data_IF_652732198120
#
_entry.id   IF_652732198120
#
_cell.length_a   1.000
_cell.length_b   1.000
_cell.length_c   1.000
_cell.angle_alpha   90.00
_cell.angle_beta   90.00
_cell.angle_gamma   90.00
#
_symmetry.space_group_name_H-M   'P 1'
#
loop_
_entity.id
_entity.type
_entity.pdbx_description
1 polymer ?
#
# COMPACT_ATOMS: atom_id res chain seq x y z
N UNK A 1 -16.41 -8.11 -28.13
CA UNK A 1 -15.99 -9.60 -27.41
C UNK A 1 -14.70 -9.20 -28.27
N UNK A 2 -13.88 -8.45 -28.97
CA UNK A 2 -12.82 -8.05 -29.38
C UNK A 2 -11.51 -7.85 -28.24
N UNK A 3 -11.86 -6.79 -27.21
CA UNK A 3 -11.10 -6.58 -26.42
C UNK A 3 -10.64 -7.68 -25.00
N UNK A 4 -11.58 -8.58 -24.92
CA UNK A 4 -11.37 -9.76 -23.89
C UNK A 4 -10.44 -10.96 -24.75
N UNK A 5 -10.23 -10.80 -25.92
CA UNK A 5 -8.91 -11.35 -26.66
C UNK A 5 -7.96 -10.84 -26.97
N UNK A 6 -7.98 -9.50 -26.36
CA UNK A 6 -6.03 -8.36 -26.59
C UNK A 6 -5.39 -9.34 -26.55
N UNK A 7 -5.35 -10.16 -25.39
CA UNK A 7 -3.86 -11.14 -24.70
C UNK A 7 -3.96 -12.74 -26.21
N UNK A 8 -4.88 -12.66 -27.38
CA UNK A 8 -4.37 -13.92 -28.09
C UNK A 8 -3.63 -12.85 -29.42
N UNK A 9 -3.87 -11.74 -29.24
CA UNK A 9 -3.68 -11.00 -30.66
C UNK A 9 -2.23 -9.98 -30.88
N UNK A 10 -1.89 -9.84 -29.20
CA UNK A 10 -1.09 -9.16 -28.98
C UNK A 10 -0.13 -9.40 -28.20
N UNK A 11 1.44 -9.46 -27.99
CA UNK A 11 2.48 -10.28 -27.17
C UNK A 11 2.79 -9.03 -25.89
N UNK A 12 2.76 -10.06 -24.63
CA UNK A 12 3.09 -9.19 -23.32
C UNK A 12 1.64 -8.71 -23.09
N UNK A 13 0.43 -8.90 -23.47
CA UNK A 13 -0.87 -8.64 -22.92
C UNK A 13 -1.36 -9.70 -22.35
N UNK A 14 -1.34 -9.71 -20.72
CA UNK A 14 -2.06 -10.79 -20.18
C UNK A 14 -3.69 -10.88 -19.89
N UNK A 15 -4.15 -12.00 -19.82
CA UNK A 15 -6.18 -12.25 -19.81
C UNK A 15 -6.33 -11.49 -18.59
N UNK A 16 -7.15 -10.43 -18.61
CA UNK A 16 -7.72 -9.36 -17.54
C UNK A 16 -8.86 -9.90 -17.57
N UNK A 17 -9.77 -9.16 -16.42
CA UNK A 17 -11.09 -9.53 -15.31
C UNK A 17 -11.95 -7.67 -16.82
N UNK A 18 -12.50 -7.70 -17.91
CA UNK A 18 -12.97 -6.60 -18.41
C UNK A 18 -14.35 -6.25 -17.73
N UNK A 19 -14.08 -5.56 -17.09
CA UNK A 19 -15.71 -5.01 -16.49
C UNK A 19 -16.71 -4.45 -17.34
N UNK A 20 -16.03 -3.30 -17.91
CA UNK A 20 -17.10 -2.21 -18.94
C UNK A 20 -16.03 -2.11 -20.41
N UNK A 21 -16.94 -2.17 -21.35
CA UNK A 21 -16.37 -1.49 -22.32
C UNK A 21 -17.53 -0.52 -22.98
N UNK A 22 -17.06 0.58 -23.43
CA UNK A 22 -17.90 1.84 -23.97
C UNK A 22 -17.81 2.09 -25.22
N UNK A 23 -18.58 2.34 -26.00
CA UNK A 23 -17.58 3.11 -27.28
C UNK A 23 -18.99 4.37 -27.65
N UNK A 24 -17.82 5.65 -27.87
CA UNK A 24 -18.42 6.88 -28.59
C UNK A 24 -18.47 7.25 -29.38
N UNK A 25 -18.71 7.63 -30.41
CA UNK A 25 -18.34 8.40 -31.40
C UNK A 25 -18.76 10.01 -31.68
N UNK A 26 -17.72 11.22 -31.79
CA UNK A 26 -18.08 12.26 -32.93
C UNK A 26 -18.28 12.31 -33.84
N UNK A 27 -18.62 13.02 -35.15
CA UNK A 27 -18.81 13.58 -35.97
C UNK A 27 -18.26 15.05 -36.49
N UNK A 28 -17.39 14.92 -37.05
CA UNK A 28 -16.96 16.26 -37.67
C UNK A 28 -16.72 16.91 -38.69
N UNK A 29 -17.70 17.00 -39.57
CA UNK A 29 -17.22 17.35 -40.95
C UNK A 29 -17.08 15.76 -41.71
N UNK A 30 -15.43 15.17 -42.09
CA UNK A 30 -15.47 14.41 -43.01
C UNK A 30 -14.77 13.41 -41.34
N UNK A 31 -14.30 13.38 -40.24
CA UNK A 31 -13.64 13.14 -39.44
C UNK A 31 -14.65 12.22 -38.85
N UNK A 32 -14.35 11.60 -38.36
CA UNK A 32 -15.15 10.42 -37.38
C UNK A 32 -14.12 10.42 -36.12
N UNK A 33 -14.18 10.74 -34.96
CA UNK A 33 -13.65 9.95 -33.98
C UNK A 33 -14.17 9.46 -32.73
N UNK A 34 -13.86 8.07 -32.99
CA UNK A 34 -14.48 6.79 -32.07
C UNK A 34 -13.37 7.23 -30.61
N UNK A 35 -14.30 7.09 -29.87
CA UNK A 35 -13.94 6.92 -28.43
C UNK A 35 -14.39 5.85 -27.51
N UNK A 36 -13.33 5.31 -27.15
CA UNK A 36 -13.15 3.37 -26.66
C UNK A 36 -13.22 3.74 -25.08
N UNK A 37 -13.49 3.42 -24.17
CA UNK A 37 -13.35 3.16 -22.47
C UNK A 37 -13.83 1.72 -22.26
N UNK A 38 -12.72 1.39 -21.57
CA UNK A 38 -12.02 -0.33 -20.94
C UNK A 38 -12.03 0.40 -19.11
N UNK A 39 -12.71 -0.25 -18.56
CA UNK A 39 -12.18 -0.84 -16.94
C UNK A 39 -12.36 -1.57 -16.42
N UNK A 40 -11.43 -2.36 -15.38
CA UNK A 40 -11.45 -3.29 -15.15
C UNK A 40 -10.76 -2.69 -13.75
N UNK A 41 -10.97 -4.01 -12.50
CA UNK A 41 -9.82 -3.89 -11.09
C UNK A 41 -9.21 -4.86 -11.70
N UNK A 42 -7.92 -4.84 -11.74
CA UNK A 42 -6.81 -5.86 -11.88
C UNK A 42 -5.12 -5.08 -11.59
N UNK A 43 -4.65 -6.10 -11.53
CA UNK A 43 -3.08 -5.32 -10.76
C UNK A 43 -1.79 -4.90 -12.40
N UNK A 44 -2.97 -4.84 -13.42
CA UNK A 44 -2.18 -4.47 -14.86
C UNK A 44 -3.49 -3.37 -15.18
N UNK A 45 -2.96 -2.40 -15.87
CA UNK A 45 -3.75 -1.22 -16.83
C UNK A 45 -4.44 -2.03 -17.94
N UNK A 46 -5.28 -1.46 -18.49
CA UNK A 46 -6.02 -2.09 -19.99
C UNK A 46 -5.82 -1.07 -20.93
N UNK A 47 -4.27 -0.31 -21.00
CA UNK A 47 -3.82 0.64 -21.85
C UNK A 47 -4.41 0.21 -23.31
N UNK A 48 -3.93 -1.16 -23.36
CA UNK A 48 -3.80 -1.78 -25.06
C UNK A 48 -5.20 -2.61 -25.42
N UNK A 49 -5.89 -2.97 -24.37
CA UNK A 49 -7.20 -3.87 -24.66
C UNK A 49 -7.75 -2.13 -25.41
N UNK A 50 -8.06 -1.11 -24.74
CA UNK A 50 -9.31 -0.08 -25.09
C UNK A 50 -8.25 0.50 -26.23
N UNK A 51 -7.11 0.60 -26.43
CA UNK A 51 -6.84 0.83 -28.08
C UNK A 51 -6.70 -0.40 -29.35
N UNK A 52 -7.04 -1.78 -28.55
CA UNK A 52 -7.49 -2.68 -29.49
C UNK A 52 -8.81 -2.41 -29.73
N UNK A 53 -9.57 -2.57 -28.85
CA UNK A 53 -11.12 -2.20 -28.65
C UNK A 53 -11.46 -1.22 -29.94
N UNK A 54 -10.81 0.14 -29.92
CA UNK A 54 -10.54 1.42 -30.65
C UNK A 54 -10.39 0.67 -32.38
N UNK A 55 -9.29 -0.26 -32.33
CA UNK A 55 -8.60 -0.46 -33.30
C UNK A 55 -9.69 -0.95 -34.14
N UNK A 56 -10.77 -2.17 -33.57
CA UNK A 56 -11.76 -3.37 -33.94
C UNK A 56 -12.85 -1.91 -34.65
N UNK A 57 -13.32 -1.11 -33.71
CA UNK A 57 -14.14 -0.28 -33.89
C UNK A 57 -14.27 0.39 -35.60
N UNK A 58 -12.50 0.95 -35.51
CA UNK A 58 -12.03 2.00 -36.78
C UNK A 58 -12.14 0.92 -38.23
N UNK A 59 -11.78 -0.36 -37.53
CA UNK A 59 -11.83 -1.52 -38.70
C UNK A 59 -13.20 -1.49 -39.20
N UNK A 60 -14.20 -1.62 -38.47
CA UNK A 60 -15.47 -2.11 -39.27
C UNK A 60 -16.22 -0.96 -39.59
N UNK A 61 -15.82 0.17 -39.32
CA UNK A 61 -15.85 1.48 -39.54
C UNK A 61 -15.83 1.74 -41.18
N UNK A 62 -14.22 1.34 -41.50
CA UNK A 62 -13.54 1.21 -42.79
C UNK A 62 -14.20 0.12 -43.40
N UNK A 63 -13.96 -0.73 -43.39
CA UNK A 63 -14.97 -2.03 -43.58
C UNK A 63 -16.46 -1.66 -44.36
N UNK A 64 -17.88 -0.97 -43.67
CA UNK A 64 -18.67 -0.45 -43.76
C UNK A 64 -18.71 0.64 -44.75
N UNK A 65 -17.70 1.82 -44.99
CA UNK A 65 -17.34 3.10 -45.53
C UNK A 65 -16.91 3.39 -46.97
N UNK A 66 -16.00 2.25 -47.09
CA UNK A 66 -15.32 1.92 -48.16
C UNK A 66 -15.64 1.45 -49.65
N UNK A 67 -16.90 1.31 -49.62
CA UNK A 67 -18.06 1.17 -50.74
C UNK A 67 -18.55 2.62 -51.22
N UNK A 68 -18.53 3.80 -50.28
CA UNK A 68 -18.90 4.97 -50.20
C UNK A 68 -17.89 6.11 -51.22
N UNK A 69 -16.65 5.82 -50.13
CA UNK A 69 -15.37 6.65 -50.06
C UNK A 69 -14.16 5.57 -50.32
N UNK A 70 -13.36 6.13 -51.53
CA UNK A 70 -12.24 4.84 -51.59
C UNK A 70 -11.06 5.88 -50.64
N UNK A 71 -11.23 7.28 -50.22
CA UNK A 71 -10.32 7.92 -49.70
C UNK A 71 -10.23 7.54 -48.12
N UNK A 72 -11.36 6.87 -47.26
CA UNK A 72 -11.59 6.75 -46.18
C UNK A 72 -9.83 6.31 -46.09
N UNK A 73 -9.35 6.06 -44.42
CA UNK A 73 -8.28 6.16 -43.66
C UNK A 73 -8.51 5.89 -42.37
N UNK A 74 -7.65 5.33 -41.48
CA UNK A 74 -7.80 5.30 -40.13
C UNK A 74 -6.78 5.79 -39.73
N UNK A 75 -6.47 7.24 -39.54
CA UNK A 75 -5.63 8.44 -39.18
C UNK A 75 -4.25 7.87 -37.91
N UNK A 76 -4.62 7.86 -36.32
CA UNK A 76 -3.96 7.14 -35.66
C UNK A 76 -4.91 7.22 -34.56
N UNK A 77 -4.64 5.74 -33.62
CA UNK A 77 -4.85 5.35 -32.12
C UNK A 77 -3.80 5.44 -31.52
N UNK A 78 -4.75 6.27 -30.30
CA UNK A 78 -3.81 6.54 -29.27
C UNK A 78 -4.40 6.29 -28.04
N UNK A 79 -4.06 6.51 -27.19
CA UNK A 79 -4.71 6.45 -25.67
C UNK A 79 -4.28 7.73 -25.16
N UNK A 80 -5.92 8.58 -24.65
CA UNK A 80 -6.18 9.36 -24.62
C UNK A 80 -6.34 10.25 -23.11
N UNK A 81 -7.19 8.99 -22.45
CA UNK A 81 -6.52 9.30 -20.96
C UNK A 81 -6.33 7.80 -20.11
N UNK A 82 -5.86 7.60 -18.39
CA UNK A 82 -5.72 6.25 -17.96
C UNK A 82 -5.93 6.93 -16.58
N UNK A 83 -6.92 6.65 -15.83
CA UNK A 83 -6.77 6.12 -14.73
C UNK A 83 -7.21 5.54 -13.53
N UNK A 84 -6.52 5.30 -12.62
CA UNK A 84 -6.13 4.33 -11.91
C UNK A 84 -5.02 3.73 -11.41
N UNK A 85 -4.43 2.95 -10.83
CA UNK A 85 -2.92 2.34 -10.75
C UNK A 85 -2.29 2.57 -9.11
N UNK A 86 -1.10 2.43 -8.23
CA UNK A 86 -0.24 3.02 -7.42
C UNK A 86 0.51 4.11 -7.88
N UNK A 87 0.29 4.65 -9.48
CA UNK A 87 1.12 6.03 -9.69
C UNK A 87 0.35 7.32 -9.34
N UNK A 88 -1.49 6.46 -9.57
CA UNK A 88 -2.63 8.15 -9.38
C UNK A 88 -2.78 8.20 -7.60
N UNK A 89 -2.35 7.22 -6.97
CA UNK A 89 -2.06 7.55 -5.36
C UNK A 89 -1.19 8.53 -5.03
N UNK A 90 -0.69 9.53 -5.58
CA UNK A 90 -0.05 11.24 -5.06
C UNK A 90 -0.01 11.09 -3.75
N UNK A 91 -0.06 10.66 -2.08
CA UNK A 91 -0.90 11.46 -1.37
C UNK A 91 0.98 12.07 -1.05
N UNK A 92 0.17 13.27 -0.66
CA UNK A 92 1.34 14.13 -0.34
C UNK A 92 1.31 14.32 1.35
N UNK A 93 2.36 13.31 2.08
CA UNK A 93 2.47 13.34 3.49
C UNK A 93 3.16 14.10 4.31
N UNK A 94 2.99 14.39 5.54
CA UNK A 94 3.81 15.24 6.66
C UNK A 94 5.29 14.59 6.43
N UNK A 95 6.37 15.79 5.97
CA UNK A 95 7.74 15.58 6.14
C UNK A 95 8.27 15.85 7.25
N UNK A 96 7.67 16.21 8.08
CA UNK A 96 8.17 16.68 9.34
C UNK A 96 7.60 15.67 10.80
N UNK A 97 7.45 14.30 10.23
CA UNK A 97 6.73 13.14 11.38
C UNK A 97 8.61 12.97 12.17
N UNK A 98 7.68 12.30 13.27
CA UNK A 98 8.82 12.09 14.53
C UNK A 98 8.52 10.48 14.79
N UNK A 99 9.56 9.41 14.73
CA UNK A 99 9.19 8.18 15.10
C UNK A 99 10.23 7.61 15.91
N UNK A 100 9.80 6.84 17.26
CA UNK A 100 10.68 6.19 18.47
C UNK A 100 10.47 4.72 17.98
N UNK A 101 11.45 3.90 17.77
CA UNK A 101 11.83 2.57 17.58
C UNK A 101 12.39 1.76 19.06
N UNK A 102 11.07 0.31 19.36
CA UNK A 102 11.52 -0.02 20.54
C UNK A 102 11.82 -1.39 20.09
N UNK A 103 13.13 -2.04 20.13
CA UNK A 103 13.34 -3.19 20.47
C UNK A 103 12.57 -4.14 21.73
N UNK A 104 11.96 -5.26 21.81
CA UNK A 104 11.39 -6.15 22.77
C UNK A 104 11.80 -6.75 22.76
N UNK A 105 12.94 -7.07 23.38
CA UNK A 105 13.84 -8.64 23.35
C UNK A 105 14.44 -8.84 24.55
N UNK A 106 14.38 -10.06 25.36
CA UNK A 106 15.29 -10.10 26.65
C UNK A 106 16.07 -10.81 26.32
N UNK A 107 16.90 -10.93 25.24
CA UNK A 107 18.28 -11.27 24.66
C UNK A 107 18.85 -10.68 24.24
N UNK A 108 18.56 -9.43 23.73
CA UNK A 108 18.99 -8.45 22.30
C UNK A 108 19.27 -7.30 23.95
N UNK A 109 18.48 -7.48 24.70
CA UNK A 109 18.45 -6.50 26.23
C UNK A 109 19.71 -6.60 26.82
N UNK A 110 19.62 -8.51 26.78
CA UNK A 110 21.10 -8.55 27.94
C UNK A 110 22.14 -8.73 27.62
N UNK A 111 22.38 -8.32 25.89
CA UNK A 111 23.82 -7.87 25.58
C UNK A 111 23.86 -9.55 25.11
N UNK A 112 23.30 -10.14 24.62
CA UNK A 112 23.50 -11.14 24.11
C UNK A 112 23.68 -11.62 22.50
N UNK A 113 22.77 -10.65 21.84
CA UNK A 113 22.48 -10.47 20.41
C UNK A 113 22.47 -9.29 19.86
N UNK A 114 22.96 -8.85 18.73
CA UNK A 114 22.73 -7.74 18.26
C UNK A 114 21.28 -7.46 17.46
N UNK A 115 21.10 -6.37 17.71
CA UNK A 115 19.64 -5.72 17.11
C UNK A 115 19.56 -5.76 15.61
N UNK A 116 19.10 -6.65 14.15
CA UNK A 116 18.99 -6.22 13.30
C UNK A 116 17.68 -5.65 13.03
N UNK A 117 16.70 -6.00 13.70
CA UNK A 117 15.12 -5.85 13.07
C UNK A 117 14.95 -4.34 13.30
N UNK A 118 15.14 -3.88 14.07
CA UNK A 118 14.76 -2.16 14.61
C UNK A 118 15.87 -1.30 13.97
N UNK A 119 16.92 -2.10 13.28
CA UNK A 119 17.80 -1.41 12.08
C UNK A 119 17.22 -1.19 10.75
N UNK A 120 16.56 -2.34 10.97
CA UNK A 120 15.49 -2.46 9.55
C UNK A 120 14.61 -1.25 9.23
N UNK A 121 14.04 -1.34 10.26
CA UNK A 121 12.68 -0.57 10.41
C UNK A 121 13.43 1.24 10.54
N UNK A 122 14.51 1.39 10.98
CA UNK A 122 15.23 2.78 10.76
C UNK A 122 15.42 3.02 9.38
N UNK A 123 16.37 2.16 8.94
CA UNK A 123 16.06 1.94 7.38
C UNK A 123 14.88 2.41 6.19
N UNK A 124 14.00 1.63 6.98
CA UNK A 124 12.62 1.67 6.01
C UNK A 124 12.03 3.53 6.57
N UNK A 125 11.89 3.71 7.48
CA UNK A 125 11.17 4.99 8.26
C UNK A 125 12.46 6.17 7.50
N UNK A 126 13.60 6.35 7.35
CA UNK A 126 14.48 7.03 6.50
C UNK A 126 14.24 7.45 5.30
N UNK A 127 14.01 5.89 4.37
CA UNK A 127 13.61 6.18 3.24
C UNK A 127 12.37 7.09 2.77
N UNK A 128 11.66 7.34 4.31
CA UNK A 128 10.35 7.36 3.81
C UNK A 128 10.46 9.28 4.78
N UNK A 129 11.37 9.57 4.33
CA UNK A 129 11.47 10.90 5.20
C UNK A 129 11.22 11.48 7.21
N UNK A 130 11.14 10.35 7.44
CA UNK A 130 10.49 10.01 8.70
C UNK A 130 11.51 9.85 9.85
N UNK A 131 11.80 11.08 10.54
CA UNK A 131 13.25 11.63 11.02
C UNK A 131 12.89 10.70 12.84
N UNK A 132 13.83 9.96 13.17
CA UNK A 132 14.46 8.81 14.24
C UNK A 132 14.67 9.99 15.43
N UNK A 133 13.60 9.67 16.37
CA UNK A 133 13.89 10.69 17.54
C UNK A 133 14.44 10.18 19.03
N UNK A 134 14.31 8.41 19.01
CA UNK A 134 14.55 7.89 19.68
C UNK A 134 15.03 6.33 19.15
N UNK A 135 15.87 5.78 19.58
CA UNK A 135 15.83 4.18 19.22
C UNK A 135 16.20 3.44 20.74
N UNK A 136 15.54 2.49 21.32
CA UNK A 136 15.68 1.95 22.56
C UNK A 136 15.68 0.27 22.80
N UNK A 137 16.42 -0.29 22.93
CA UNK A 137 15.90 -1.78 23.21
C UNK A 137 15.64 -1.83 24.73
N UNK A 138 14.58 -2.99 25.39
CA UNK A 138 14.05 -3.45 26.18
C UNK A 138 13.48 -4.90 26.37
N UNK A 139 13.56 -5.14 27.85
CA UNK A 139 13.25 -6.58 28.03
C UNK A 139 11.72 -6.81 27.64
N UNK A 140 11.30 -7.99 27.63
CA UNK A 140 9.71 -8.00 27.10
C UNK A 140 8.80 -8.23 28.04
N UNK A 141 8.94 -6.57 29.07
CA UNK A 141 8.14 -6.46 30.28
C UNK A 141 7.27 -5.57 30.17
N UNK A 142 6.23 -5.99 30.75
CA UNK A 142 4.84 -5.13 30.35
C UNK A 142 4.61 -3.82 30.69
N UNK A 143 5.29 -3.83 31.77
CA UNK A 143 4.85 -2.67 32.71
C UNK A 143 6.36 -1.35 31.76
N UNK A 144 7.49 -1.98 31.49
CA UNK A 144 8.58 -1.38 30.50
C UNK A 144 7.80 -0.57 29.23
N UNK A 145 7.00 -2.03 28.35
CA UNK A 145 6.37 -1.41 27.21
C UNK A 145 5.43 -0.60 27.18
N UNK A 146 4.49 -0.49 28.31
CA UNK A 146 3.76 0.73 28.53
C UNK A 146 4.22 1.56 28.74
N UNK A 147 5.45 1.98 29.59
CA UNK A 147 5.75 2.85 29.98
C UNK A 147 6.90 3.77 29.08
N UNK A 148 6.78 3.24 27.51
CA UNK A 148 7.84 3.76 26.94
C UNK A 148 6.47 4.13 26.36
N UNK A 149 5.42 3.31 25.82
CA UNK A 149 4.20 4.18 24.97
C UNK A 149 3.58 5.43 25.44
N UNK A 150 3.80 5.52 26.90
CA UNK A 150 3.19 6.78 27.67
C UNK A 150 4.26 8.14 27.87
N UNK A 151 5.20 7.52 27.41
CA UNK A 151 6.40 8.30 27.48
C UNK A 151 6.91 9.21 25.72
N UNK A 152 6.66 8.16 25.38
CA UNK A 152 6.64 9.18 23.87
C UNK A 152 5.49 9.71 23.27
N UNK A 153 4.18 8.84 23.75
CA UNK A 153 2.94 9.92 23.44
C UNK A 153 3.12 11.04 24.22
N UNK A 154 3.54 11.29 25.37
CA UNK A 154 3.75 12.72 26.04
C UNK A 154 4.79 13.75 25.61
N UNK A 155 5.76 13.16 24.78
CA UNK A 155 6.92 13.83 24.39
C UNK A 155 6.05 14.21 22.67
N UNK A 156 5.09 14.00 22.58
CA UNK A 156 4.44 14.44 21.33
C UNK A 156 5.03 13.50 19.97
N UNK A 157 5.51 12.56 20.47
CA UNK A 157 6.21 11.42 19.03
C UNK A 157 4.99 10.86 18.42
N UNK A 158 5.10 11.56 16.95
CA UNK A 158 3.90 10.98 16.07
C UNK A 158 3.70 9.67 15.74
N UNK A 159 4.85 8.62 15.62
CA UNK A 159 4.87 7.32 15.47
C UNK A 159 5.61 6.57 16.79
N UNK A 160 5.37 5.45 17.11
CA UNK A 160 6.27 4.40 18.29
C UNK A 160 6.22 3.18 17.29
N UNK A 161 7.38 2.80 16.97
CA UNK A 161 7.46 1.50 16.27
C UNK A 161 7.86 0.28 17.67
N UNK A 162 7.18 -0.86 17.56
CA UNK A 162 7.44 -1.89 18.64
C UNK A 162 7.80 -3.08 17.43
N UNK A 163 9.23 -3.54 18.12
CA UNK A 163 9.24 -4.87 16.77
C UNK A 163 9.98 -5.55 17.65
N UNK A 164 9.22 -7.13 18.15
CA UNK A 164 9.35 -8.00 18.65
C UNK A 164 8.14 -8.28 19.79
N UNK A 165 8.05 -9.38 20.88
CA UNK A 165 7.22 -9.76 21.62
C UNK A 165 5.90 -9.93 21.11
N UNK A 166 5.67 -10.53 19.90
CA UNK A 166 4.45 -10.22 18.99
C UNK A 166 3.98 -12.33 18.35
N UNK A 167 4.95 -12.71 19.26
CA UNK A 167 4.80 -14.02 18.53
C UNK A 167 3.97 -15.18 19.58
N UNK A 168 3.89 -16.70 19.51
CA UNK A 168 3.28 -17.00 20.82
C UNK A 168 3.78 -17.62 21.97
N UNK A 169 5.20 -17.29 21.88
CA UNK A 169 5.72 -17.60 23.49
C UNK A 169 5.00 -17.24 24.45
N UNK A 170 5.33 -17.81 25.72
CA UNK A 170 5.12 -17.10 27.06
C UNK A 170 5.88 -15.61 27.75
N UNK A 171 6.90 -15.54 26.89
CA UNK A 171 7.29 -14.08 26.81
C UNK A 171 7.13 -12.65 25.94
N UNK A 172 6.14 -13.69 24.75
CA UNK A 172 5.41 -12.87 23.74
C UNK A 172 4.54 -11.85 24.64
N UNK A 173 4.40 -10.60 24.82
CA UNK A 173 3.58 -9.56 25.71
C UNK A 173 3.27 -8.29 25.29
N UNK A 174 3.87 -7.88 24.45
CA UNK A 174 3.81 -6.71 23.51
C UNK A 174 2.41 -6.30 22.69
N UNK A 175 1.73 -6.95 22.55
CA UNK A 175 0.30 -7.20 22.37
C UNK A 175 -0.44 -6.94 23.67
N UNK A 176 -0.10 -7.50 24.24
CA UNK A 176 -0.94 -7.39 25.61
C UNK A 176 -0.42 -6.12 26.86
N UNK A 177 0.37 -5.46 26.59
CA UNK A 177 1.07 -4.69 26.58
C UNK A 177 0.72 -3.10 26.02
N UNK A 178 0.15 -3.25 24.81
CA UNK A 178 -0.26 -2.12 23.86
C UNK A 178 -1.64 -1.93 23.60
N UNK A 179 -2.53 -3.11 23.75
CA UNK A 179 -3.85 -3.19 23.50
C UNK A 179 -4.54 -2.42 24.52
N UNK A 180 -4.24 -2.35 25.60
CA UNK A 180 -5.12 -1.66 27.07
C UNK A 180 -4.75 -0.58 26.75
N UNK A 181 -4.07 0.35 26.29
CA UNK A 181 -3.54 1.94 26.24
C UNK A 181 -4.32 2.06 24.40
N UNK A 182 -4.70 1.66 23.87
CA UNK A 182 -4.70 2.24 22.58
C UNK A 182 -6.34 3.02 22.59
N UNK A 183 -6.06 4.08 22.25
CA UNK A 183 -7.84 4.46 22.18
C UNK A 183 -8.91 3.87 21.33
N UNK A 184 -7.90 4.06 20.17
CA UNK A 184 -8.61 3.23 18.72
C UNK A 184 -7.54 1.94 18.10
N UNK A 185 -8.04 0.86 18.17
CA UNK A 185 -7.58 -0.30 16.99
C UNK A 185 -7.52 0.49 15.58
N UNK A 186 -6.71 -0.26 14.61
CA UNK A 186 -6.86 -0.14 13.24
C UNK A 186 -6.11 -1.24 12.73
N UNK A 187 -7.08 -2.59 13.19
CA UNK A 187 -7.17 -3.68 12.55
C UNK A 187 -7.05 -4.02 11.42
N UNK A 188 -7.13 -2.89 10.07
CA UNK A 188 -6.70 -3.17 8.73
C UNK A 188 -5.10 -3.25 8.04
N UNK A 189 -4.43 -2.27 9.23
CA UNK A 189 -2.75 -2.72 9.28
C UNK A 189 -2.21 -3.53 9.55
N UNK A 190 -3.55 -4.81 10.75
CA UNK A 190 -2.60 -5.71 11.23
C UNK A 190 -2.76 -7.09 10.35
N UNK A 191 -4.33 -7.44 10.14
CA UNK A 191 -4.38 -7.73 8.40
C UNK A 191 -3.55 -7.36 7.04
N UNK A 192 -3.51 -5.98 6.90
CA UNK A 192 -2.50 -5.82 5.41
C UNK A 192 -1.05 -6.11 6.03
N UNK A 193 -0.25 -6.48 7.20
CA UNK A 193 0.93 -6.83 7.51
C UNK A 193 0.78 -8.58 7.17
N UNK A 194 -0.34 -8.94 7.90
CA UNK A 194 -0.17 -10.32 8.06
C UNK A 194 -0.31 -11.27 6.68
N UNK A 195 -1.34 -10.02 5.69
CA UNK A 195 -1.52 -10.68 3.95
C UNK A 195 -0.41 -10.70 2.99
N UNK A 196 0.42 -9.38 3.37
CA UNK A 196 1.40 -9.14 2.81
C UNK A 196 2.38 -9.99 3.08
N UNK A 197 2.96 -10.46 4.04
CA UNK A 197 3.58 -11.14 4.72
C UNK A 197 3.45 -12.92 4.49
N UNK A 198 2.19 -13.43 4.04
CA UNK A 198 1.61 -14.76 3.64
C UNK A 198 2.05 -14.62 2.20
N UNK A 199 1.94 -14.05 1.09
CA UNK A 199 2.55 -14.31 -0.36
C UNK A 199 3.92 -14.73 0.13
N UNK A 200 4.49 -14.59 1.18
CA UNK A 200 6.36 -14.59 1.31
C UNK A 200 6.50 -16.20 2.24
N UNK A 201 5.41 -16.25 3.14
CA UNK A 201 5.51 -16.98 4.04
C UNK A 201 4.77 -17.70 4.84
N UNK A 202 3.84 -19.34 5.05
CA UNK A 202 2.85 -19.48 5.43
C UNK A 202 2.91 -19.08 6.71
N UNK A 203 3.90 -18.91 7.77
CA UNK A 203 3.66 -18.49 9.00
C UNK A 203 3.20 -17.05 9.72
N UNK A 204 3.41 -16.02 8.71
CA UNK A 204 2.82 -14.47 8.91
C UNK A 204 1.51 -14.81 10.03
N UNK A 205 0.83 -15.56 9.57
CA UNK A 205 -0.57 -15.40 9.95
C UNK A 205 -0.69 -15.51 11.58
N UNK A 206 0.28 -16.02 11.83
CA UNK A 206 0.68 -16.42 13.60
C UNK A 206 1.23 -15.22 14.12
N UNK A 207 1.55 -14.08 13.44
CA UNK A 207 2.15 -13.23 14.52
C UNK A 207 1.02 -12.19 14.82
N UNK A 208 1.18 -11.39 16.12
CA UNK A 208 -0.12 -10.92 17.02
C UNK A 208 0.12 -9.15 16.94
N UNK A 209 1.02 -9.35 15.65
CA UNK A 209 1.05 -7.76 15.60
C UNK A 209 0.01 -7.10 15.67
N UNK A 210 0.11 -5.62 16.58
CA UNK A 210 -1.14 -4.92 16.49
C UNK A 210 -0.90 -3.33 15.91
N UNK A 211 -1.85 -2.88 15.98
CA UNK A 211 -1.54 -1.21 15.38
C UNK A 211 -2.99 -0.44 16.22
N UNK A 212 -2.68 0.88 16.43
CA UNK A 212 -3.37 1.83 16.65
C UNK A 212 -2.99 2.58 17.03
N UNK A 213 -3.67 3.81 17.92
CA UNK A 213 -3.32 5.55 17.87
C UNK A 213 -3.69 5.23 19.66
N UNK A 214 -2.61 6.34 20.40
CA UNK A 214 -3.01 6.53 22.14
C UNK A 214 -3.05 8.58 21.85
N UNK A 215 -3.85 9.06 21.56
CA UNK A 215 -4.22 10.24 21.52
C UNK A 215 -3.83 10.23 19.07
N UNK A 216 -3.26 11.10 19.09
CA UNK A 216 -2.30 11.46 17.86
C UNK A 216 -1.45 10.97 17.58
N UNK A 217 -0.66 9.85 18.40
CA UNK A 217 0.77 8.59 18.50
C UNK A 217 0.34 7.61 17.70
N UNK A 218 0.74 7.50 16.75
CA UNK A 218 0.50 6.15 16.01
C UNK A 218 1.09 5.00 16.98
N UNK A 219 1.02 3.93 17.28
CA UNK A 219 1.63 2.42 18.02
C UNK A 219 1.56 1.68 16.61
N UNK A 220 2.32 0.92 16.32
CA UNK A 220 2.71 -0.18 15.84
C UNK A 220 3.62 -1.42 16.43
N UNK A 221 2.85 -2.02 16.45
CA UNK A 221 3.84 -3.86 17.18
C UNK A 221 3.84 -4.50 16.58
N UNK A 222 4.97 -4.99 15.47
CA UNK A 222 5.97 -5.37 14.48
C UNK A 222 6.57 -7.01 14.99
N UNK A 223 6.72 -7.86 14.14
CA UNK A 223 7.36 -9.03 14.36
C UNK A 223 8.77 -8.70 14.76
N UNK A 224 9.43 -9.42 15.50
CA UNK A 224 10.69 -9.27 16.06
C UNK A 224 12.08 -10.04 14.74
N UNK A 225 11.40 -10.77 14.19
CA UNK A 225 12.46 -11.35 13.26
C UNK A 225 12.45 -10.49 12.00
N UNK A 226 14.11 -10.13 11.54
CA UNK A 226 14.36 -9.33 10.60
C UNK A 226 13.26 -9.38 9.67
N UNK A 227 13.20 -10.52 8.91
CA UNK A 227 12.20 -10.24 7.89
C UNK A 227 10.91 -10.08 8.02
N UNK A 228 10.39 -10.52 8.97
CA UNK A 228 8.79 -9.93 9.62
C UNK A 228 8.94 -8.51 9.86
N UNK A 229 9.67 -7.85 10.01
CA UNK A 229 9.97 -6.24 10.35
C UNK A 229 9.79 -6.05 9.25
N UNK A 230 10.69 -6.16 8.55
CA UNK A 230 11.12 -5.88 7.15
C UNK A 230 9.88 -6.06 5.95
N UNK A 231 9.24 -6.90 6.23
CA UNK A 231 8.02 -7.10 5.20
C UNK A 231 7.11 -6.74 5.64
N UNK A 232 6.45 -6.44 7.38
CA UNK A 232 5.55 -5.69 8.04
C UNK A 232 6.25 -4.34 7.64
N UNK A 233 6.62 -3.57 7.22
CA UNK A 233 7.44 -2.22 6.85
C UNK A 233 6.67 -2.07 5.44
N UNK A 234 7.22 -3.05 4.52
CA UNK A 234 6.90 -2.84 2.95
C UNK A 234 5.33 -2.53 2.83
N UNK A 235 4.74 -3.37 3.53
CA UNK A 235 3.05 -3.90 3.57
C UNK A 235 1.96 -2.53 3.74
N UNK A 236 3.25 -1.61 4.62
CA UNK A 236 2.15 -0.58 4.87
C UNK A 236 2.65 0.60 4.66
N UNK A 237 4.02 1.08 4.38
CA UNK A 237 5.02 2.07 4.03
C UNK A 237 4.94 2.27 2.77
N UNK A 238 4.75 3.98 2.23
CA UNK A 238 3.95 5.13 3.20
C UNK A 238 2.92 5.25 3.46
N UNK A 239 2.22 4.42 3.22
CA UNK A 239 0.40 4.48 2.96
C UNK A 239 -0.05 4.87 4.33
N UNK A 240 0.51 4.47 5.24
CA UNK A 240 0.10 4.55 6.85
C UNK A 240 0.35 5.73 7.30
N UNK A 241 1.53 6.54 6.18
CA UNK A 241 1.56 8.05 7.15
C UNK A 241 0.53 8.79 6.41
N UNK A 242 -0.69 8.41 5.95
CA UNK A 242 -1.75 9.20 5.53
C UNK A 242 -2.77 9.33 7.09
N UNK A 243 -2.27 8.45 8.03
CA UNK A 243 -2.74 8.75 8.94
C UNK A 243 -2.71 9.82 9.69
N UNK A 244 -1.70 10.33 9.75
CA UNK A 244 -1.14 11.79 10.64
C UNK A 244 -2.31 13.15 9.84
N UNK A 245 -2.46 13.14 8.75
CA UNK A 245 -3.38 13.78 8.26
C UNK A 245 -4.43 13.75 9.09
N UNK A 246 -5.17 12.72 8.60
CA UNK A 246 -6.84 12.55 9.45
C UNK A 246 -6.59 12.52 10.91
N UNK A 247 -5.95 11.93 11.61
CA UNK A 247 -5.45 12.98 12.74
C UNK A 247 -5.44 13.95 13.35
N UNK A 248 -4.70 14.78 12.52
CA UNK A 248 -4.87 16.00 12.44
C UNK A 248 -5.61 17.09 11.66
N UNK A 249 -6.45 16.41 10.92
CA UNK A 249 -7.98 16.99 10.77
C UNK A 249 -9.04 16.98 11.48
N UNK A 250 -8.63 15.94 12.84
CA UNK A 250 -9.73 16.03 13.84
C UNK A 250 -9.58 17.15 14.87
N UNK A 251 -8.55 18.02 14.73
CA UNK A 251 -8.08 19.08 15.42
C UNK A 251 -8.69 20.36 14.97
N UNK A 252 -9.62 20.08 14.53
CA UNK A 252 -10.50 21.25 13.38
C UNK A 252 -11.84 20.68 13.75
N UNK A 253 -12.76 20.95 14.66
CA UNK A 253 -13.79 20.87 14.50
C UNK A 253 -13.90 21.81 16.34
#
# INVERSE_FOLDING_TARGET
MGVKRTPDILPDCHPLPIEFTGVEYDINGLEITVLFTVKTIYKTGVEVEAMHGASVVALNMYDMLKPIDKGIEIHAIKLLEKKGGKSDFRDRFRKDLKAAVVVCSDTISAGHKEDKAGKAIIEKLESCDVKISEYVIIPDEIEDIKAKAKQYEAEGIDMVIYTGGTGLSGRDVTPEALIPLLDRRIPGIEEAIRNYGQDRTPFSMLSRSVAGTIKDTLILALPGSTNGAKESMDAIFPAVLHSFRILKGARHD
#
